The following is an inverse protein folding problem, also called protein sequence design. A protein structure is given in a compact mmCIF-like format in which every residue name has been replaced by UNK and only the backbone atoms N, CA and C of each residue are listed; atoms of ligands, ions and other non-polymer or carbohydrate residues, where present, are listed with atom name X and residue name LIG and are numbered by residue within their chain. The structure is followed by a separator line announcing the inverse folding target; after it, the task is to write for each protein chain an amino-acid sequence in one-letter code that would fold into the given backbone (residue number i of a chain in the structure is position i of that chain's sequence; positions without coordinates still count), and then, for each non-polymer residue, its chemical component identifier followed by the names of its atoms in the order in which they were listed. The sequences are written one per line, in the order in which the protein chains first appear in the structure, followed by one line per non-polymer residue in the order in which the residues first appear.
data_IF_921633001320
#
_entry.id   IF_921633001320
#
_cell.length_a   1.000
_cell.length_b   1.000
_cell.length_c   1.000
_cell.angle_alpha   90.00
_cell.angle_beta   90.00
_cell.angle_gamma   90.00
#
_symmetry.space_group_name_H-M   'P 1'
#
loop_
_entity.id
_entity.type
_entity.pdbx_description
1 polymer ?
#
# COMPACT_ATOMS: atom_id res chain seq x y z
N UNK A 1 -1.75 32.12 -6.51
CA UNK A 1 -1.13 31.49 -6.49
C UNK A 1 0.01 30.60 -5.80
N UNK A 2 1.18 31.79 -5.17
CA UNK A 2 2.20 31.64 -4.23
C UNK A 2 1.58 31.31 -2.56
N UNK A 3 0.43 31.41 -2.10
CA UNK A 3 -0.22 31.38 -0.87
C UNK A 3 -0.32 29.31 -1.40
N UNK A 4 -1.23 28.79 -2.30
CA UNK A 4 -1.62 27.89 -1.85
C UNK A 4 -0.18 26.58 -2.04
N UNK A 5 0.54 26.86 -2.91
CA UNK A 5 1.45 25.76 -3.12
C UNK A 5 2.27 26.31 -1.58
N UNK A 6 2.58 27.19 -0.98
CA UNK A 6 3.33 26.79 0.72
C UNK A 6 2.58 26.15 1.07
N UNK A 7 1.01 26.23 1.28
CA UNK A 7 0.22 25.52 1.81
C UNK A 7 0.41 23.89 1.90
N UNK A 8 0.38 23.47 0.24
CA UNK A 8 0.69 22.13 -0.04
C UNK A 8 2.34 21.58 0.67
N UNK A 9 3.10 22.93 0.11
CA UNK A 9 4.81 22.17 0.72
C UNK A 9 4.66 22.04 2.50
N UNK A 10 4.13 22.66 3.30
CA UNK A 10 4.01 22.68 4.88
C UNK A 10 2.69 21.84 5.31
N UNK A 11 2.38 21.02 4.77
CA UNK A 11 0.92 20.02 4.59
C UNK A 11 1.65 19.02 5.42
N UNK A 12 1.29 18.63 6.70
CA UNK A 12 1.84 17.27 7.22
C UNK A 12 1.83 15.96 6.29
N UNK A 13 1.13 15.81 5.40
CA UNK A 13 1.48 14.70 4.65
C UNK A 13 2.70 14.70 3.71
N UNK A 14 2.77 15.45 3.16
CA UNK A 14 4.05 16.22 2.31
C UNK A 14 5.30 15.91 3.38
N UNK A 15 5.16 17.28 4.80
CA UNK A 15 6.38 16.93 5.35
C UNK A 15 6.64 15.70 5.84
N UNK A 16 5.53 14.27 5.79
CA UNK A 16 6.17 13.54 6.32
C UNK A 16 6.66 12.21 5.30
N UNK A 17 6.30 12.51 4.07
CA UNK A 17 6.86 11.87 3.03
C UNK A 17 8.61 12.59 2.97
N UNK A 18 8.71 13.75 2.67
CA UNK A 18 10.02 14.05 2.85
C UNK A 18 10.80 13.97 3.96
N UNK A 19 10.68 13.53 5.39
CA UNK A 19 11.07 12.70 6.34
C UNK A 19 11.47 11.50 6.21
N UNK A 20 10.56 10.88 5.38
CA UNK A 20 11.17 9.14 4.86
C UNK A 20 11.82 9.30 4.19
N UNK A 21 12.11 10.46 2.78
CA UNK A 21 13.18 9.86 2.02
C UNK A 21 14.49 10.52 2.76
N UNK A 22 14.14 11.46 4.26
CA UNK A 22 15.36 11.75 4.68
C UNK A 22 16.21 10.88 5.38
N UNK A 23 15.38 10.09 6.74
CA UNK A 23 15.41 9.27 7.54
C UNK A 23 15.18 7.77 7.28
N UNK A 24 14.10 7.57 6.38
CA UNK A 24 13.62 6.22 5.83
C UNK A 24 14.13 5.59 5.02
N UNK A 25 15.39 5.54 4.71
CA UNK A 25 15.59 4.88 3.29
C UNK A 25 15.41 3.46 3.14
N UNK A 26 16.15 2.99 4.04
CA UNK A 26 15.91 1.41 4.16
C UNK A 26 14.24 0.43 3.65
N UNK A 27 13.46 1.50 4.40
CA UNK A 27 12.22 1.19 4.84
C UNK A 27 11.08 1.44 3.17
N UNK A 28 11.79 2.66 2.56
CA UNK A 28 11.22 3.02 1.64
C UNK A 28 12.00 2.16 0.43
N UNK A 29 12.83 1.68 0.62
CA UNK A 29 13.71 0.52 -0.29
C UNK A 29 12.84 -0.28 -0.49
N UNK A 30 12.40 -1.44 0.63
CA UNK A 30 10.88 -2.16 0.53
C UNK A 30 10.07 -1.80 -0.22
N UNK A 31 9.23 -0.65 0.31
CA UNK A 31 8.36 -0.07 -1.05
C UNK A 31 8.65 0.37 -2.45
N UNK A 32 9.86 0.48 -3.10
CA UNK A 32 10.52 0.34 -4.35
C UNK A 32 10.27 -1.00 -5.08
N UNK A 33 11.03 -2.08 -3.83
CA UNK A 33 11.27 -3.36 -4.56
C UNK A 33 10.26 -4.23 -4.22
N UNK A 34 9.21 -3.86 -3.70
CA UNK A 34 7.65 -4.63 -3.74
C UNK A 34 7.07 -4.45 -4.75
N UNK A 35 7.32 -2.67 -5.79
CA UNK A 35 6.53 -2.17 -6.80
C UNK A 35 7.34 -3.01 -8.26
N UNK A 36 8.79 -3.19 -7.74
CA UNK A 36 9.40 -3.40 -8.97
C UNK A 36 9.23 -4.86 -9.07
N UNK A 37 8.83 -5.89 -7.99
CA UNK A 37 8.16 -6.99 -8.22
C UNK A 37 7.21 -7.35 -8.67
N UNK A 38 5.90 -6.34 -8.07
CA UNK A 38 4.68 -6.21 -8.89
C UNK A 38 4.76 -6.36 -10.25
N UNK A 39 5.60 -5.05 -10.91
CA UNK A 39 5.77 -4.59 -11.82
C UNK A 39 6.06 -5.70 -13.03
N UNK A 40 7.10 -6.52 -12.51
CA UNK A 40 7.78 -7.41 -13.24
C UNK A 40 9.51 -6.65 -13.70
N UNK A 41 9.57 -5.57 -13.69
CA UNK A 41 10.79 -5.49 -13.49
C UNK A 41 12.22 -6.32 -12.94
N UNK A 42 11.49 -6.91 -12.05
CA UNK A 42 12.29 -7.83 -11.07
C UNK A 42 12.00 -8.91 -11.08
N UNK A 43 12.75 -10.31 -11.30
CA UNK A 43 12.25 -11.10 -11.14
C UNK A 43 11.24 -11.86 -12.43
N UNK A 44 10.77 -11.20 -13.55
CA UNK A 44 9.69 -11.65 -14.24
C UNK A 44 10.53 -12.78 -14.97
N UNK A 45 11.60 -13.22 -15.39
CA UNK A 45 11.81 -14.53 -16.24
C UNK A 45 11.31 -15.72 -14.55
N UNK A 46 11.71 -15.54 -13.72
CA UNK A 46 11.32 -16.48 -12.10
C UNK A 46 9.62 -16.56 -12.63
N UNK A 47 8.60 -15.52 -13.05
CA UNK A 47 7.54 -15.54 -12.55
C UNK A 47 6.68 -14.99 -11.50
N UNK A 48 8.22 -14.29 -10.68
CA UNK A 48 7.42 -13.61 -9.56
C UNK A 48 6.55 -12.36 -9.56
N UNK A 49 6.15 -12.13 -10.32
CA UNK A 49 5.04 -10.96 -10.76
C UNK A 49 3.60 -11.47 -10.43
N UNK A 50 3.51 -13.35 -11.17
CA UNK A 50 2.33 -13.62 -10.46
C UNK A 50 1.95 -14.35 -9.60
N UNK A 51 3.33 -14.24 -8.74
CA UNK A 51 2.62 -14.53 -6.92
C UNK A 51 1.74 -13.63 -6.48
N UNK A 52 1.89 -12.06 -7.29
CA UNK A 52 1.32 -11.11 -7.07
C UNK A 52 -0.36 -10.67 -7.70
N UNK A 53 0.02 -10.76 -9.24
CA UNK A 53 -1.13 -10.64 -9.97
C UNK A 53 -2.08 -11.66 -10.81
N UNK A 54 -1.44 -12.70 -10.32
CA UNK A 54 -2.54 -13.72 -10.02
C UNK A 54 -2.24 -15.30 -9.10
N UNK A 55 -2.51 -15.03 -7.97
CA UNK A 55 -2.30 -15.32 -7.01
C UNK A 55 -2.88 -16.97 -6.73
N UNK A 56 -2.29 -17.81 -6.63
CA UNK A 56 -2.56 -19.03 -6.87
C UNK A 56 -2.93 -19.47 -5.08
N UNK A 57 -4.18 -20.45 -4.67
CA UNK A 57 -4.54 -20.84 -3.31
C UNK A 57 -5.21 -22.37 -3.86
N UNK A 58 -4.45 -23.34 -3.02
CA UNK A 58 -4.68 -25.11 -3.53
C UNK A 58 -4.87 -25.12 -4.98
N UNK A 59 -4.22 -24.44 -5.82
CA UNK A 59 -4.60 -24.99 -7.56
C UNK A 59 -5.67 -23.62 -7.30
N UNK A 60 -5.88 -23.17 -7.44
CA UNK A 60 -6.85 -22.59 -7.61
C UNK A 60 -6.63 -20.67 -7.68
N UNK A 61 -6.95 -19.89 -8.85
CA UNK A 61 -7.04 -18.56 -8.45
C UNK A 61 -8.54 -17.96 -8.36
N UNK A 62 -8.88 -17.62 -7.05
CA UNK A 62 -9.92 -17.26 -6.75
C UNK A 62 -10.19 -16.33 -5.71
N UNK A 63 -11.21 -15.99 -5.25
CA UNK A 63 -11.71 -14.66 -4.65
C UNK A 63 -10.96 -14.83 -2.94
N UNK A 64 -10.52 -16.11 -2.73
CA UNK A 64 -9.66 -16.31 -1.27
C UNK A 64 -8.65 -15.62 -1.84
N UNK A 65 -7.74 -16.76 -2.55
CA UNK A 65 -6.23 -16.01 -3.40
C UNK A 65 -6.00 -15.00 -3.02
N UNK A 66 -6.78 -13.63 -3.72
CA UNK A 66 -6.43 -12.97 -3.71
C UNK A 66 -6.70 -11.76 -2.25
N UNK A 67 -7.71 -12.45 -1.54
CA UNK A 67 -8.08 -12.04 0.12
C UNK A 67 -7.18 -12.18 1.01
N UNK A 68 -6.07 -13.49 0.60
CA UNK A 68 -4.85 -13.71 1.70
C UNK A 68 -4.30 -12.91 0.57
N UNK A 69 -3.73 -12.47 -0.46
CA UNK A 69 -2.30 -11.33 -0.64
C UNK A 69 -3.02 -10.03 0.01
N UNK A 70 -4.39 -9.79 -0.14
CA UNK A 70 -5.42 -8.77 0.87
C UNK A 70 -5.19 -8.05 2.04
N UNK A 71 -4.73 -9.80 2.84
CA UNK A 71 -4.81 -9.68 4.14
C UNK A 71 -3.06 -9.22 4.67
N UNK A 72 -2.41 -9.62 3.56
CA UNK A 72 -0.51 -9.65 3.76
C UNK A 72 -0.39 -8.25 3.72
N UNK A 73 -0.86 -7.57 2.33
CA UNK A 73 -0.99 -6.34 2.14
C UNK A 73 -1.33 -5.31 3.41
N UNK A 74 -2.61 -5.68 4.03
CA UNK A 74 -3.10 -5.13 4.88
C UNK A 74 -2.22 -4.88 6.18
N UNK A 75 -1.29 -6.01 6.58
CA UNK A 75 -0.19 -5.97 7.63
C UNK A 75 1.05 -5.55 7.57
N UNK A 76 1.25 -5.37 5.91
CA UNK A 76 2.38 -4.76 5.68
C UNK A 76 2.08 -3.43 5.59
N UNK A 77 0.97 -2.33 5.47
CA UNK A 77 0.41 -1.64 5.94
C UNK A 77 0.49 -0.78 7.00
N UNK A 78 -0.24 -1.96 7.65
CA UNK A 78 -0.38 -1.41 9.32
C UNK A 78 0.98 -1.66 9.98
N UNK A 79 1.92 -2.60 9.54
CA UNK A 79 3.72 -2.84 9.89
C UNK A 79 3.99 -1.33 9.35
N UNK A 80 4.12 -0.30 8.37
CA UNK A 80 4.65 0.91 7.71
C UNK A 80 4.00 1.80 8.68
N UNK A 81 3.11 2.00 9.07
CA UNK A 81 2.19 2.91 9.74
C UNK A 81 2.77 2.97 11.59
N UNK A 82 2.57 1.81 12.02
CA UNK A 82 3.47 1.30 12.98
C UNK A 82 4.80 1.60 13.83
N UNK A 83 5.37 0.96 13.02
CA UNK A 83 7.32 1.20 12.64
C UNK A 83 7.39 2.53 12.19
N UNK A 84 6.86 3.38 11.37
CA UNK A 84 7.31 4.50 10.92
C UNK A 84 6.92 5.71 12.10
N UNK A 85 5.58 5.21 12.63
CA UNK A 85 4.99 6.04 13.93
C UNK A 85 5.88 6.38 15.00
N UNK A 86 6.58 4.89 15.70
CA UNK A 86 7.62 4.83 16.45
C UNK A 86 9.04 5.61 16.08
N UNK A 87 9.09 5.08 15.04
CA UNK A 87 10.51 6.09 14.70
C UNK A 87 10.51 7.34 14.67
N UNK A 88 9.25 8.09 14.39
CA UNK A 88 9.15 9.65 13.42
C UNK A 88 8.64 10.41 14.70
N UNK A 89 7.27 10.25 15.59
CA UNK A 89 6.38 10.45 16.41
C UNK A 89 6.91 11.57 16.92
N UNK A 90 8.21 11.43 17.70
CA UNK A 90 8.92 12.37 18.86
C UNK A 90 9.30 14.04 17.99
N UNK A 91 9.64 14.02 16.84
CA UNK A 91 9.56 15.58 15.70
C UNK A 91 8.44 15.85 15.78
N UNK A 92 6.92 15.57 15.74
CA UNK A 92 5.60 16.07 16.32
C UNK A 92 5.24 15.56 17.31
N UNK A 93 5.63 16.27 18.22
CA UNK A 93 4.67 16.24 19.68
C UNK A 93 3.39 16.78 19.69
N UNK A 94 2.79 17.93 18.72
CA UNK A 94 1.30 18.25 18.45
C UNK A 94 0.68 16.58 18.77
N UNK A 95 1.41 15.66 17.72
CA UNK A 95 0.49 14.32 17.88
C UNK A 95 0.04 14.12 19.44
N UNK A 96 0.93 14.45 20.02
CA UNK A 96 0.41 13.59 20.96
C UNK A 96 -0.68 14.18 21.90
N UNK A 97 -1.31 15.95 21.51
CA UNK A 97 -2.06 16.19 21.91
C UNK A 97 -3.32 16.25 21.54
N UNK A 98 -3.40 15.18 20.55
CA UNK A 98 -4.43 14.91 19.67
C UNK A 98 -5.25 13.56 20.25
N UNK A 99 -6.36 13.53 20.21
CA UNK A 99 -7.42 12.03 20.62
C UNK A 99 -7.05 11.53 19.40
N UNK A 100 -6.52 9.74 19.93
CA UNK A 100 -6.44 8.85 18.42
C UNK A 100 -5.14 9.34 17.53
N UNK A 101 -4.02 9.92 18.19
CA UNK A 101 -2.81 9.87 17.48
C UNK A 101 -2.51 9.25 16.54
N UNK A 102 -1.93 7.62 16.84
CA UNK A 102 -1.73 7.01 15.72
C UNK A 102 -2.54 7.02 14.79
N UNK A 103 -3.84 7.32 14.78
CA UNK A 103 -4.79 7.29 13.62
C UNK A 103 -4.54 8.69 13.04
N UNK A 104 -4.38 9.42 13.49
CA UNK A 104 -4.36 10.50 12.58
C UNK A 104 -2.82 10.58 11.91
N UNK A 105 -2.22 9.62 12.46
CA UNK A 105 -0.96 9.41 12.09
C UNK A 105 -0.72 9.22 10.63
N UNK A 106 -1.53 7.67 10.46
CA UNK A 106 -1.87 6.83 9.51
C UNK A 106 -2.31 7.83 8.75
N UNK A 107 -3.48 8.22 8.64
CA UNK A 107 -4.33 9.21 7.79
C UNK A 107 -2.91 9.74 7.05
N UNK A 108 -2.43 10.71 7.59
CA UNK A 108 -1.77 11.73 6.90
C UNK A 108 -0.31 11.16 6.63
N UNK A 109 -0.04 9.54 7.12
CA UNK A 109 1.13 8.71 6.49
C UNK A 109 0.20 7.77 4.49
N UNK A 110 -0.93 8.11 4.95
CA UNK A 110 -1.45 7.41 3.69
C UNK A 110 -1.03 7.54 2.30
N UNK A 111 -0.35 8.74 2.29
CA UNK A 111 0.19 8.99 0.85
C UNK A 111 1.36 7.50 -0.07
N UNK A 112 1.87 7.26 0.38
CA UNK A 112 3.09 6.01 -0.05
C UNK A 112 2.12 4.66 -0.18
N UNK A 113 1.11 4.05 1.12
CA UNK A 113 0.43 3.40 0.81
C UNK A 113 -0.74 3.42 -0.02
N UNK A 114 -1.20 4.64 -0.27
CA UNK A 114 -2.11 4.80 -1.12
C UNK A 114 -1.46 4.68 -2.69
N UNK A 115 -0.62 5.32 -2.90
CA UNK A 115 0.39 5.13 -4.21
C UNK A 115 0.20 3.62 -4.57
N UNK A 116 1.15 3.03 -3.81
CA UNK A 116 1.26 1.65 -4.10
C UNK A 116 0.48 0.42 -4.20
N UNK A 117 -0.68 0.87 -3.59
CA UNK A 117 -1.85 0.42 -3.90
C UNK A 117 -2.98 0.48 -4.99
N UNK A 118 -3.03 1.82 -5.45
CA UNK A 118 -3.43 2.29 -6.55
C UNK A 118 -2.78 1.46 -7.94
N UNK A 119 -1.32 2.01 -7.62
CA UNK A 119 -0.27 0.83 -8.87
C UNK A 119 -0.11 -0.89 -8.56
N UNK A 120 -0.58 -0.95 -7.65
CA UNK A 120 -0.85 -2.54 -8.01
C UNK A 120 -2.32 -2.66 -8.68
N UNK A 121 -3.28 -2.46 -8.22
CA UNK A 121 -4.94 -2.34 -8.33
C UNK A 121 -4.81 -1.99 -9.67
N UNK A 122 -4.13 -1.17 -10.83
CA UNK A 122 -3.86 -0.73 -12.36
C UNK A 122 -3.13 -1.88 -12.80
N UNK A 123 -2.07 -2.47 -12.35
CA UNK A 123 -1.35 -3.11 -12.86
C UNK A 123 -2.08 -4.87 -12.61
N UNK A 124 -2.87 -5.60 -11.72
CA UNK A 124 -3.83 -6.27 -11.57
C UNK A 124 -4.55 -6.11 -12.36
N UNK A 125 -5.06 -5.26 -12.67
CA UNK A 125 -6.36 -4.98 -13.45
C UNK A 125 -6.20 -4.61 -14.89
N UNK A 126 -5.00 -4.20 -15.38
CA UNK A 126 -4.07 -4.68 -16.58
C UNK A 126 -4.02 -5.80 -16.75
N UNK A 127 -3.40 -6.58 -16.08
CA UNK A 127 -2.97 -7.72 -15.96
C UNK A 127 -4.09 -8.91 -16.10
N UNK A 128 -5.12 -9.13 -15.47
CA UNK A 128 -5.88 -9.87 -15.45
C UNK A 128 -7.27 -9.51 -16.24
N UNK A 129 -7.63 -8.78 -17.16
CA UNK A 129 -7.84 -8.23 -18.56
C UNK A 129 -7.01 -8.44 -19.58
N UNK A 130 -5.87 -8.40 -19.75
CA UNK A 130 -5.34 -8.34 -20.75
C UNK A 130 -4.77 -9.95 -21.25
N UNK A 131 -4.34 -10.11 -20.24
CA UNK A 131 -3.59 -11.96 -20.46
C UNK A 131 -4.29 -12.84 -19.84
N UNK A 132 -5.38 -12.73 -18.87
CA UNK A 132 -6.32 -13.81 -18.48
C UNK A 132 -7.45 -13.92 -19.34
N UNK A 133 -8.10 -12.89 -19.85
CA UNK A 133 -9.43 -12.27 -20.57
C UNK A 133 -10.54 -12.35 -20.22
N UNK A 134 -10.09 -11.79 -18.44
CA UNK A 134 -11.18 -12.02 -17.69
C UNK A 134 -12.14 -10.73 -17.67
N UNK A 135 -13.59 -10.73 -18.11
CA UNK A 135 -14.34 -10.38 -17.89
C UNK A 135 -14.26 -8.74 -16.77
N UNK A 136 -14.47 -7.67 -17.45
CA UNK A 136 -14.63 -6.73 -15.97
C UNK A 136 -15.21 -6.59 -14.48
N UNK A 137 -16.26 -7.21 -15.05
CA UNK A 137 -17.06 -7.68 -13.26
C UNK A 137 -16.20 -8.61 -12.58
N UNK A 138 -15.42 -9.93 -13.17
CA UNK A 138 -14.58 -10.93 -12.52
C UNK A 138 -13.00 -9.84 -12.04
N UNK A 139 -12.72 -9.20 -13.23
CA UNK A 139 -11.53 -8.05 -12.16
C UNK A 139 -12.08 -7.25 -11.23
N UNK A 140 -13.46 -6.94 -11.37
CA UNK A 140 -14.01 -5.71 -10.45
C UNK A 140 -13.84 -6.62 -8.62
N UNK A 141 -14.50 -7.74 -8.89
CA UNK A 141 -14.89 -8.79 -8.01
C UNK A 141 -13.27 -9.47 -7.05
N UNK A 142 -12.39 -9.65 -7.92
CA UNK A 142 -10.78 -9.84 -7.50
C UNK A 142 -10.03 -8.93 -6.72
N UNK A 143 -10.53 -7.71 -7.61
CA UNK A 143 -9.57 -6.37 -6.45
C UNK A 143 -11.06 -6.16 -5.73
N UNK A 144 -11.69 -6.59 -5.45
CA UNK A 144 -12.93 -6.32 -4.28
C UNK A 144 -12.10 -7.26 -2.99
N UNK A 145 -11.70 -8.35 -3.27
CA UNK A 145 -11.53 -9.37 -2.41
C UNK A 145 -9.93 -8.75 -2.09
N UNK A 146 -9.16 -8.49 -2.81
CA UNK A 146 -7.97 -8.09 -2.46
C UNK A 146 -8.26 -6.78 -1.38
N UNK A 147 -9.01 -5.91 -1.21
CA UNK A 147 -9.28 -4.55 -0.76
C UNK A 147 -10.14 -5.24 0.79
N UNK A 148 -10.99 -6.13 0.61
CA UNK A 148 -11.57 -6.72 1.70
C UNK A 148 -10.38 -7.25 2.90
N UNK A 149 -9.50 -7.79 1.65
CA UNK A 149 -8.68 -8.73 3.15
C UNK A 149 -7.24 -7.97 3.51
N UNK A 150 -6.95 -6.86 2.47
CA UNK A 150 -6.95 -5.20 3.33
C UNK A 150 -6.89 -4.70 4.29
N UNK A 151 -8.38 -4.27 4.32
CA UNK A 151 -9.59 -3.98 5.24
C UNK A 151 -9.77 -4.54 6.20
N UNK A 152 -9.61 -5.89 6.64
CA UNK A 152 -10.11 -6.85 7.56
C UNK A 152 -9.25 -7.03 8.50
N UNK A 153 -7.92 -6.92 8.44
CA UNK A 153 -6.49 -6.40 8.72
C UNK A 153 -6.57 -5.39 9.45
N UNK A 154 -6.18 -4.19 8.85
CA UNK A 154 -6.58 -2.81 8.96
C UNK A 154 -7.36 -2.64 10.25
N UNK A 155 -9.01 -3.13 9.89
CA UNK A 155 -9.49 -3.21 11.39
C UNK A 155 -9.22 -4.09 12.17
N UNK A 156 -8.80 -4.86 11.93
CA UNK A 156 -8.25 -5.33 13.55
C UNK A 156 -7.21 -4.74 14.21
N UNK A 157 -6.46 -3.82 13.91
CA UNK A 157 -5.38 -3.36 14.43
C UNK A 157 -5.69 -2.04 14.61
N UNK A 158 -7.16 -1.57 14.88
CA UNK A 158 -7.69 -0.11 15.23
C UNK A 158 -8.52 -0.48 16.56
#
# INVERSE_FOLDING_TARGET
MRKFGRQVWFSFPIQLLLLHLRSNLLLLSLWVFLLLLVSGRVGHRLGLQYLFLDPEYLGNVNFLSFYLVGLALGGFFMSWNLTTYLLTAHHFPFLASLSRPFTKFSINNALLPAFFGISYMALLAHFQYSFQYLSFGKVAWLIFALLLGAFSLVIGYT
#
